data_IF_963329032020
#
_entry.id   IF_963329032020
#
_cell.length_a   1.000
_cell.length_b   1.000
_cell.length_c   1.000
_cell.angle_alpha   90.00
_cell.angle_beta   90.00
_cell.angle_gamma   90.00
#
_symmetry.space_group_name_H-M   'P 1'
#
loop_
_entity.id
_entity.type
_entity.pdbx_description
1 polymer ?
#
# COMPACT_ATOMS: atom_id res chain seq x y z
N UNK A 1 5.77 18.58 -11.08
CA UNK A 1 4.71 18.37 -10.58
C UNK A 1 4.01 17.90 -11.84
N UNK A 2 2.41 17.29 -11.07
CA UNK A 2 1.87 16.42 -12.28
C UNK A 2 0.64 17.36 -12.84
N UNK A 3 0.52 17.93 -13.97
CA UNK A 3 -0.56 18.64 -14.54
C UNK A 3 -2.06 18.34 -13.68
N UNK A 4 -2.74 19.83 -13.40
CA UNK A 4 -3.67 19.34 -12.66
C UNK A 4 -4.91 18.77 -13.64
N UNK A 5 -4.53 18.63 -14.95
CA UNK A 5 -5.97 18.06 -16.17
C UNK A 5 -5.80 16.69 -16.08
N UNK A 6 -4.42 16.46 -16.36
CA UNK A 6 -3.65 15.08 -15.81
C UNK A 6 -4.60 13.95 -14.91
N UNK A 7 -3.84 15.01 -12.89
CA UNK A 7 -4.66 14.43 -12.12
C UNK A 7 -5.89 14.22 -12.07
N UNK A 8 -6.66 15.07 -12.58
CA UNK A 8 -8.04 14.73 -12.77
C UNK A 8 -8.76 13.54 -13.16
N UNK A 9 -8.16 13.43 -14.30
CA UNK A 9 -8.19 12.14 -15.68
C UNK A 9 -7.46 11.26 -14.61
N UNK A 10 -6.69 10.89 -13.96
CA UNK A 10 -6.06 9.72 -13.63
C UNK A 10 -7.12 9.74 -11.95
N UNK A 11 -7.75 10.56 -11.50
CA UNK A 11 -8.72 10.05 -10.28
C UNK A 11 -9.87 10.03 -11.02
N UNK A 12 -10.73 10.61 -12.31
CA UNK A 12 -12.21 10.25 -12.82
C UNK A 12 -11.99 8.83 -13.45
N UNK A 13 -10.37 7.57 -13.66
CA UNK A 13 -10.48 6.47 -13.91
C UNK A 13 -10.58 5.57 -13.01
N UNK A 14 -9.88 6.07 -11.76
CA UNK A 14 -9.41 5.12 -10.79
C UNK A 14 -10.34 5.29 -9.67
N UNK A 15 -11.41 5.95 -9.41
CA UNK A 15 -12.09 6.05 -8.81
C UNK A 15 -13.08 5.22 -8.15
N UNK A 16 -13.14 5.12 -7.03
CA UNK A 16 -14.00 3.91 -6.45
C UNK A 16 -15.65 3.59 -6.39
N UNK A 17 -15.84 5.58 -6.07
CA UNK A 17 -16.90 5.57 -5.97
C UNK A 17 -17.41 7.37 -6.48
N UNK A 18 -18.16 7.85 -6.79
CA UNK A 18 -18.82 9.14 -7.28
C UNK A 18 -17.35 10.39 -6.27
N UNK A 19 -17.38 10.49 -5.38
CA UNK A 19 -16.72 11.18 -4.15
C UNK A 19 -15.33 10.42 -4.04
N UNK A 20 -14.61 9.91 -4.36
CA UNK A 20 -13.30 9.40 -4.14
C UNK A 20 -12.29 9.87 -4.51
N UNK A 21 -11.45 10.79 -3.98
CA UNK A 21 -10.37 11.81 -4.02
C UNK A 21 -9.36 10.87 -3.43
N UNK A 22 -9.22 9.74 -2.48
CA UNK A 22 -8.19 9.59 -1.92
C UNK A 22 -8.27 7.90 -1.49
N UNK A 23 -8.59 7.07 -2.24
CA UNK A 23 -8.66 5.65 -2.13
C UNK A 23 -7.19 5.29 -2.50
N UNK A 24 -6.63 4.36 -2.18
CA UNK A 24 -5.32 3.33 -2.19
C UNK A 24 -5.41 3.41 -3.77
N UNK A 25 -6.55 3.06 -4.52
CA UNK A 25 -6.20 2.89 -6.25
C UNK A 25 -6.35 4.01 -6.72
N UNK A 26 -6.39 5.31 -6.62
CA UNK A 26 -6.40 6.42 -6.82
C UNK A 26 -5.23 7.25 -6.68
N UNK A 27 -4.90 7.30 -5.64
CA UNK A 27 -3.33 7.25 -4.89
C UNK A 27 -2.31 6.99 -6.04
N UNK A 28 -1.83 5.14 -5.77
CA UNK A 28 -1.34 4.50 -6.50
C UNK A 28 -0.95 5.07 -8.03
N UNK A 29 -2.22 4.88 -8.33
CA UNK A 29 -2.37 5.69 -9.58
C UNK A 29 -1.71 6.74 -10.16
N UNK A 30 -1.96 7.77 -9.36
CA UNK A 30 -1.22 9.30 -9.26
C UNK A 30 -0.01 9.04 -9.10
N UNK A 31 0.47 8.73 -8.19
CA UNK A 31 2.04 7.98 -7.87
C UNK A 31 3.08 7.06 -8.89
N UNK A 32 2.13 6.24 -9.37
CA UNK A 32 2.91 5.94 -10.94
C UNK A 32 2.75 7.09 -12.01
N UNK A 33 1.75 7.39 -11.95
CA UNK A 33 2.41 8.77 -13.26
C UNK A 33 3.37 9.48 -13.17
N UNK A 34 3.42 10.18 -11.81
CA UNK A 34 4.48 10.84 -10.84
C UNK A 34 5.79 10.24 -11.43
N UNK A 35 6.36 8.96 -10.93
CA UNK A 35 7.24 8.40 -10.94
C UNK A 35 7.81 8.22 -12.08
N UNK A 36 6.79 7.87 -13.42
CA UNK A 36 7.00 7.56 -14.99
C UNK A 36 7.49 9.02 -15.38
N UNK A 37 7.28 10.13 -14.92
CA UNK A 37 7.54 11.89 -15.67
C UNK A 37 8.63 11.84 -14.62
N UNK A 38 9.29 11.38 -13.44
CA UNK A 38 10.36 12.09 -12.44
C UNK A 38 11.53 11.08 -13.26
N UNK A 39 11.03 9.90 -13.36
CA UNK A 39 12.17 8.72 -14.31
C UNK A 39 12.82 9.02 -16.07
N UNK A 40 11.70 9.82 -16.22
CA UNK A 40 12.10 10.18 -17.74
C UNK A 40 12.81 11.55 -17.61
N UNK A 41 12.79 12.43 -16.49
CA UNK A 41 13.13 13.78 -16.40
C UNK A 41 14.89 13.33 -15.54
N UNK A 42 15.07 12.11 -14.72
CA UNK A 42 16.16 11.68 -14.39
C UNK A 42 16.97 11.01 -15.30
N UNK A 43 16.34 10.40 -16.37
CA UNK A 43 17.65 10.10 -17.24
C UNK A 43 18.54 11.18 -18.36
N UNK A 44 17.73 12.51 -18.21
CA UNK A 44 18.62 13.40 -19.10
C UNK A 44 19.37 14.41 -17.88
N UNK A 45 18.66 14.34 -16.64
CA UNK A 45 18.91 15.34 -15.67
C UNK A 45 20.23 13.85 -14.52
N UNK A 46 20.88 13.42 -14.92
CA UNK A 46 21.86 12.16 -14.13
C UNK A 46 22.35 12.62 -13.04
N UNK A 47 22.40 14.15 -12.96
CA UNK A 47 23.51 14.16 -11.59
C UNK A 47 22.15 15.19 -10.19
N UNK A 48 21.00 15.11 -10.81
CA UNK A 48 19.94 15.85 -9.75
C UNK A 48 19.70 14.64 -9.10
N UNK A 49 20.42 14.85 -7.58
CA UNK A 49 20.26 13.63 -6.37
C UNK A 49 19.26 13.80 -5.79
N UNK A 50 18.72 14.94 -5.61
CA UNK A 50 17.63 15.60 -5.12
C UNK A 50 16.30 15.21 -5.69
N UNK A 51 15.45 15.10 -7.04
CA UNK A 51 15.21 14.35 -7.34
C UNK A 51 15.07 12.87 -7.16
N UNK A 52 16.14 12.62 -7.13
CA UNK A 52 16.36 10.64 -7.04
C UNK A 52 16.10 10.65 -5.59
N UNK A 53 15.92 11.38 -4.71
CA UNK A 53 15.49 10.63 -3.23
C UNK A 53 14.29 10.95 -3.63
N UNK A 54 13.68 12.05 -4.03
CA UNK A 54 12.16 12.37 -4.35
C UNK A 54 11.59 11.17 -4.71
N UNK A 55 12.36 10.42 -5.71
CA UNK A 55 11.74 9.22 -6.84
C UNK A 55 11.68 8.36 -5.63
N UNK A 56 12.82 7.77 -5.28
CA UNK A 56 12.60 6.81 -4.08
C UNK A 56 11.88 6.48 -3.14
N UNK A 57 11.02 7.96 -2.72
CA UNK A 57 10.29 7.99 -1.18
C UNK A 57 8.98 7.78 -2.26
N UNK A 58 8.62 7.84 -3.33
CA UNK A 58 7.32 7.88 -4.31
C UNK A 58 7.21 6.71 -4.31
N UNK A 59 8.48 6.03 -4.94
CA UNK A 59 8.54 4.20 -5.03
C UNK A 59 8.45 3.46 -4.10
N UNK A 60 8.34 4.29 -2.50
CA UNK A 60 8.85 2.97 -1.48
C UNK A 60 7.16 3.46 -0.58
N UNK A 61 6.65 4.75 -0.92
CA UNK A 61 5.26 5.09 -0.66
C UNK A 61 4.34 4.38 -1.83
N UNK A 62 4.29 3.84 -2.97
CA UNK A 62 3.51 3.19 -3.62
C UNK A 62 3.24 2.00 -3.33
N UNK A 63 4.95 1.16 -3.02
CA UNK A 63 4.84 -0.16 -2.49
C UNK A 63 4.34 -0.15 -1.55
N UNK A 64 4.42 0.70 -0.01
CA UNK A 64 3.73 0.14 1.14
C UNK A 64 1.86 0.34 0.69
N UNK A 65 1.18 1.53 0.21
CA UNK A 65 -0.24 1.44 -0.55
C UNK A 65 -0.77 0.15 -1.52
N UNK A 66 0.31 -0.69 -2.17
CA UNK A 66 0.29 -1.92 -2.96
C UNK A 66 -0.44 -2.99 -2.08
N UNK A 67 0.43 -2.97 -0.95
CA UNK A 67 0.67 -3.94 0.35
C UNK A 67 -0.56 -3.64 0.89
N UNK A 68 -0.84 -2.53 1.24
CA UNK A 68 -2.26 -2.03 1.91
C UNK A 68 -3.09 -2.78 1.30
N UNK A 69 -3.62 -2.54 -0.07
CA UNK A 69 -4.52 -2.62 -0.99
C UNK A 69 -4.89 -4.47 -1.18
N UNK A 70 -3.60 -5.10 -1.07
CA UNK A 70 -3.50 -6.08 -1.57
C UNK A 70 -4.05 -6.92 -0.18
N UNK A 71 -3.93 -6.72 0.74
CA UNK A 71 -4.71 -6.89 2.07
C UNK A 71 -5.98 -6.98 2.49
N UNK A 72 -6.44 -5.40 1.54
CA UNK A 72 -7.73 -5.27 2.19
C UNK A 72 -9.04 -5.57 0.85
N UNK A 73 -8.12 -5.63 -0.30
CA UNK A 73 -9.28 -6.18 -1.72
C UNK A 73 -7.88 -6.23 -2.89
N UNK A 74 -8.07 -7.54 -2.20
CA UNK A 74 -7.23 -8.51 -3.30
C UNK A 74 -7.72 -8.07 -5.28
N UNK A 75 -8.53 -8.28 -5.43
CA UNK A 75 -9.65 -8.14 -6.39
C UNK A 75 -9.02 -6.63 -7.02
N UNK A 76 -9.39 -5.90 -6.49
CA UNK A 76 -8.71 -4.63 -6.43
C UNK A 76 -6.99 -3.87 -6.40
N UNK A 77 -6.94 -4.83 -6.28
CA UNK A 77 -5.21 -5.01 -6.13
C UNK A 77 -4.86 -5.90 -7.57
N UNK A 78 -5.17 -6.64 -7.91
CA UNK A 78 -4.76 -7.70 -9.09
C UNK A 78 -5.48 -6.45 -10.59
N UNK A 79 -6.54 -5.93 -10.30
CA UNK A 79 -7.27 -5.04 -11.55
C UNK A 79 -6.34 -4.03 -11.53
N UNK A 80 -6.15 -3.76 -10.42
CA UNK A 80 -5.13 -2.07 -10.27
C UNK A 80 -3.82 -2.64 -10.95
N UNK A 81 -3.05 -3.60 -10.66
CA UNK A 81 -1.79 -4.15 -10.99
C UNK A 81 -1.54 -4.28 -12.66
N UNK A 82 -2.47 -5.28 -12.82
CA UNK A 82 -2.82 -5.41 -14.44
C UNK A 82 -2.92 -3.94 -15.41
N UNK A 83 -3.70 -2.63 -14.69
CA UNK A 83 -4.30 -1.86 -15.79
C UNK A 83 -2.97 -0.66 -15.47
N UNK A 84 -2.22 -0.82 -14.60
CA UNK A 84 -0.86 0.27 -14.26
C UNK A 84 0.37 -1.25 -15.12
N UNK A 85 0.68 -2.06 -15.46
CA UNK A 85 1.56 -3.02 -15.88
C UNK A 85 2.75 -2.49 -14.65
N UNK A 86 2.26 -2.93 -13.32
CA UNK A 86 3.29 -2.99 -12.32
C UNK A 86 4.35 -4.26 -12.01
N UNK A 87 5.03 -4.13 -12.13
CA UNK A 87 6.34 -5.53 -12.08
C UNK A 87 6.15 -5.37 -10.23
N UNK A 88 5.42 -6.06 -9.57
CA UNK A 88 5.25 -5.49 -8.01
C UNK A 88 6.33 -6.97 -7.40
N UNK A 89 7.48 -7.19 -6.56
CA UNK A 89 7.88 -8.28 -5.60
C UNK A 89 7.35 -7.61 -4.49
N UNK A 90 5.97 -8.35 -4.22
CA UNK A 90 5.07 -8.22 -3.32
C UNK A 90 6.53 -8.95 -1.80
N UNK A 91 6.88 -8.46 -1.05
CA UNK A 91 7.31 -9.15 0.43
C UNK A 91 6.25 -10.07 0.86
N UNK A 92 6.08 -11.07 1.01
CA UNK A 92 5.00 -11.65 1.95
C UNK A 92 6.08 -11.93 3.54
N UNK A 93 4.90 -10.60 4.29
CA UNK A 93 4.92 -10.43 5.50
C UNK A 93 4.30 -11.65 6.31
N UNK A 94 4.65 -12.86 6.32
CA UNK A 94 3.71 -14.09 7.03
C UNK A 94 3.41 -12.99 8.30
N UNK A 95 2.59 -13.24 8.67
CA UNK A 95 1.14 -12.93 9.52
C UNK A 95 1.65 -13.57 10.95
N UNK A 96 2.37 -12.99 11.66
CA UNK A 96 2.56 -13.85 12.98
C UNK A 96 1.14 -14.34 13.29
N UNK A 97 0.41 -15.40 12.96
CA UNK A 97 -0.42 -16.25 13.49
C UNK A 97 -0.64 -15.84 15.20
N UNK A 98 -0.69 -15.19 15.73
CA UNK A 98 -1.32 -14.97 17.24
C UNK A 98 -2.45 -16.28 17.08
N UNK A 99 -2.31 -17.23 16.88
CA UNK A 99 -3.43 -18.70 17.57
C UNK A 99 -3.33 -18.09 18.70
N UNK A 100 -4.71 -17.47 19.25
CA UNK A 100 -5.10 -17.54 20.33
C UNK A 100 -5.31 -18.92 20.90
N UNK A 101 -4.34 -19.52 21.57
CA UNK A 101 -4.79 -20.82 22.70
C UNK A 101 -5.36 -20.94 23.37
N UNK A 102 -7.11 -21.12 23.22
CA UNK A 102 -7.37 -21.14 24.67
C UNK A 102 -7.20 -21.66 25.41
N UNK A 103 -5.93 -22.97 24.98
CA UNK A 103 -5.77 -24.16 26.47
C UNK A 103 -5.22 -22.82 27.56
N UNK A 104 -4.58 -22.02 27.41
CA UNK A 104 -3.91 -21.33 28.18
C UNK A 104 -4.61 -20.65 29.26
N UNK A 105 -5.87 -20.29 29.17
CA UNK A 105 -7.09 -19.68 29.69
C UNK A 105 -7.59 -20.64 30.78
N UNK A 106 -7.33 -21.90 30.71
CA UNK A 106 -8.22 -22.82 31.48
C UNK A 106 -7.05 -23.46 33.28
N UNK A 107 -6.04 -22.72 33.02
CA UNK A 107 -5.34 -23.36 34.25
C UNK A 107 -4.99 -21.83 35.06
N UNK A 108 -5.03 -20.88 34.87
CA UNK A 108 -5.45 -19.45 36.23
C UNK A 108 -6.38 -19.57 36.62
N UNK A 109 -7.67 -20.06 36.35
CA UNK A 109 -8.93 -20.33 37.01
C UNK A 109 -8.87 -20.74 38.33
N UNK A 110 -8.14 -22.47 37.93
CA UNK A 110 -8.33 -22.98 39.35
C UNK A 110 -7.47 -23.26 40.48
N UNK A 111 -6.22 -22.42 40.16
CA UNK A 111 -5.09 -22.22 41.58
C UNK A 111 -6.09 -20.69 42.95
N UNK A 112 -6.97 -20.33 42.31
CA UNK A 112 -7.68 -19.37 43.36
C UNK A 112 -8.89 -19.68 44.13
N UNK A 113 -9.19 -21.00 44.21
CA UNK A 113 -10.25 -21.57 44.96
C UNK A 113 -10.03 -22.24 45.90
N UNK A 114 -8.84 -22.64 46.33
CA UNK A 114 -8.21 -22.95 47.11
C UNK A 114 -7.41 -22.12 49.03
N UNK A 115 -8.34 -21.58 49.02
CA UNK A 115 -8.09 -20.82 50.40
C UNK A 115 -9.33 -20.56 51.28
N UNK A 116 -9.78 -21.58 51.73
CA UNK A 116 -10.93 -20.81 53.18
C UNK A 116 -11.24 -22.39 52.78
N UNK A 117 -11.22 -22.90 54.10
CA UNK A 117 -11.57 -23.74 55.31
C UNK A 117 -10.57 -23.40 56.79
#
# INVERSE_FOLDING_TARGET
MLDKRKKERIIAKYKTHTNDTGSSQVQIAILTEEIKELTKHLKTHKKDFSSRRGLLKKVAERRRLLNYLKREDEKGFEKLVKDLKLKVKLVEREQPKEEFNPEMVKEEVVESGKAKE
#
